data_IF_224094728178
#
_entry.id   IF_224094728178
#
_cell.length_a   1.000
_cell.length_b   1.000
_cell.length_c   1.000
_cell.angle_alpha   90.00
_cell.angle_beta   90.00
_cell.angle_gamma   90.00
#
_symmetry.space_group_name_H-M   'P 1'
#
loop_
_entity.id
_entity.type
_entity.pdbx_description
1 polymer ?
#
# COMPACT_ATOMS: atom_id res chain seq x y z
N UNK A 1 -1.81 0.63 -20.39
CA UNK A 1 -0.30 -0.13 -20.06
C UNK A 1 -0.54 -0.55 -18.65
N UNK A 2 -1.05 -1.95 -18.49
CA UNK A 2 -0.87 -2.75 -17.58
C UNK A 2 1.02 -2.55 -17.13
N UNK A 3 1.24 -2.26 -15.65
CA UNK A 3 3.00 -2.31 -15.50
C UNK A 3 3.43 -3.54 -15.58
N UNK A 4 4.84 -3.08 -16.24
CA UNK A 4 5.50 -4.34 -16.67
C UNK A 4 6.15 -4.95 -15.82
N UNK A 5 5.81 -4.21 -14.42
CA UNK A 5 6.27 -5.31 -13.37
C UNK A 5 4.87 -5.85 -12.63
N UNK A 6 4.97 -7.10 -12.67
CA UNK A 6 4.28 -7.79 -10.85
C UNK A 6 4.24 -6.93 -9.74
N UNK A 7 2.80 -6.60 -9.31
CA UNK A 7 3.25 -5.69 -8.33
C UNK A 7 3.82 -6.69 -7.05
N UNK A 8 3.53 -7.75 -6.85
CA UNK A 8 5.05 -8.68 -6.24
C UNK A 8 6.62 -7.52 -5.76
N UNK A 9 7.18 -6.96 -6.93
CA UNK A 9 8.41 -6.70 -7.01
C UNK A 9 8.06 -5.12 -6.60
N UNK A 10 6.44 -4.68 -6.74
CA UNK A 10 6.39 -3.66 -6.71
C UNK A 10 6.19 -3.62 -5.22
N UNK A 11 5.87 -4.60 -4.12
CA UNK A 11 5.62 -4.49 -2.60
C UNK A 11 6.97 -4.68 -1.96
N UNK A 12 7.61 -5.00 -2.94
CA UNK A 12 9.42 -5.45 -2.56
C UNK A 12 10.49 -3.65 -3.20
N UNK A 13 10.02 -3.22 -3.25
CA UNK A 13 10.16 -1.47 -3.53
C UNK A 13 9.21 -0.25 -2.79
N UNK A 14 8.56 -1.13 -1.96
CA UNK A 14 7.90 -0.79 -0.95
C UNK A 14 6.90 0.02 -1.28
N UNK A 15 5.88 -0.14 -2.60
CA UNK A 15 4.56 0.58 -3.62
C UNK A 15 3.90 -0.44 -3.09
N UNK A 16 2.94 -0.20 -2.41
CA UNK A 16 1.81 -1.19 -2.54
C UNK A 16 0.80 -0.54 -2.68
N UNK A 17 -0.30 -1.45 -3.16
CA UNK A 17 -1.57 -1.23 -3.46
C UNK A 17 -2.52 -2.05 -3.08
N UNK A 18 -3.25 -1.43 -1.58
CA UNK A 18 -4.49 -1.73 -1.16
C UNK A 18 -5.58 -1.92 -1.43
N UNK A 19 -6.52 -2.63 -0.86
CA UNK A 19 -8.01 -3.24 -1.80
C UNK A 19 -8.43 -1.29 -1.16
N UNK A 20 -9.44 -0.64 -2.18
CA UNK A 20 -9.64 0.20 -1.77
C UNK A 20 -11.10 0.67 -0.61
N UNK A 21 -11.22 -0.87 -0.72
CA UNK A 21 -12.74 -1.21 -0.29
C UNK A 21 -12.09 -1.27 1.62
N UNK A 22 -10.75 -1.75 1.71
CA UNK A 22 -10.02 -2.16 2.85
C UNK A 22 -9.43 -1.33 3.39
N UNK A 23 -9.51 0.00 2.66
CA UNK A 23 -8.50 1.05 3.49
C UNK A 23 -9.42 1.96 4.54
N UNK A 24 -8.31 2.54 5.39
CA UNK A 24 -9.51 2.82 6.73
C UNK A 24 -8.93 4.26 7.12
N UNK A 25 -9.13 5.07 7.89
CA UNK A 25 -8.31 6.36 8.40
C UNK A 25 -7.98 5.70 10.16
N UNK A 26 -6.95 6.13 10.18
CA UNK A 26 -6.50 6.24 11.79
C UNK A 26 -5.84 7.47 12.50
N UNK A 27 -6.92 8.60 12.03
CA UNK A 27 -6.72 9.46 12.37
C UNK A 27 -5.54 10.42 12.32
N UNK A 28 -4.78 10.02 11.72
CA UNK A 28 -3.68 11.02 10.83
C UNK A 28 -3.49 10.40 9.81
N UNK A 29 -3.50 9.05 9.09
CA UNK A 29 -3.43 8.56 7.56
C UNK A 29 -4.14 7.75 7.44
N UNK A 30 -4.37 7.75 6.03
CA UNK A 30 -5.47 6.36 6.09
C UNK A 30 -4.29 5.33 5.71
N UNK A 31 -4.58 3.81 5.86
CA UNK A 31 -4.17 2.89 6.65
C UNK A 31 -4.62 1.51 5.63
N UNK A 32 -4.42 0.65 4.75
CA UNK A 32 -4.71 -0.12 4.32
C UNK A 32 -4.02 -1.87 4.05
N UNK A 33 -4.51 -2.85 4.29
CA UNK A 33 -3.61 -3.86 3.85
C UNK A 33 -3.44 -4.00 2.09
N UNK A 34 -2.18 -4.65 1.92
CA UNK A 34 -1.90 -4.36 0.59
C UNK A 34 -2.50 -5.87 -0.29
N UNK A 35 -3.49 -6.12 -1.09
CA UNK A 35 -4.41 -7.00 -1.65
C UNK A 35 -3.30 -8.02 -2.51
N UNK A 36 -2.08 -7.47 -2.43
CA UNK A 36 -1.03 -8.50 -3.05
C UNK A 36 0.43 -9.26 -2.65
N UNK A 37 0.43 -9.04 -1.13
CA UNK A 37 1.50 -9.21 -0.48
C UNK A 37 1.02 -9.01 1.66
N UNK A 38 -0.11 -8.87 1.77
CA UNK A 38 -0.82 -8.66 3.03
C UNK A 38 -0.30 -7.78 3.60
N UNK A 39 0.83 -6.86 3.14
CA UNK A 39 0.81 -5.68 4.36
C UNK A 39 0.45 -5.09 4.72
N UNK A 40 0.01 -4.27 5.89
CA UNK A 40 0.05 -2.84 6.28
C UNK A 40 0.49 -1.80 5.35
N UNK A 41 0.05 -0.83 5.00
CA UNK A 41 0.57 0.05 3.88
C UNK A 41 -0.44 1.18 4.34
N UNK A 42 0.17 2.31 4.68
CA UNK A 42 -0.15 3.98 5.03
C UNK A 42 0.47 4.52 3.87
N UNK A 43 -0.97 5.50 3.70
CA UNK A 43 -0.72 6.63 2.56
C UNK A 43 -0.10 7.30 3.13
N UNK A 44 1.16 7.28 2.31
CA UNK A 44 2.35 8.68 2.05
C UNK A 44 1.78 9.85 1.12
N UNK A 45 1.37 9.45 0.00
CA UNK A 45 0.32 10.80 -1.04
C UNK A 45 -0.57 10.47 -1.44
N UNK A 46 -0.81 11.21 -2.39
CA UNK A 46 -2.12 10.78 -3.23
C UNK A 46 -1.91 9.90 -4.16
N UNK A 47 -2.44 8.41 -4.02
CA UNK A 47 -1.58 7.32 -4.94
C UNK A 47 -0.30 6.60 -4.68
N UNK A 48 0.28 7.17 -3.17
CA UNK A 48 1.35 6.51 -3.01
C UNK A 48 0.99 5.62 -1.83
N UNK A 49 1.27 4.67 -1.46
CA UNK A 49 1.09 4.08 -0.56
C UNK A 49 2.58 3.05 -0.34
N UNK A 50 3.10 3.24 1.30
CA UNK A 50 4.09 2.46 1.71
C UNK A 50 4.30 1.97 2.73
N UNK A 51 4.74 0.67 2.57
CA UNK A 51 4.91 -0.09 4.27
C UNK A 51 4.10 0.76 5.82
N UNK A 52 3.81 0.33 6.35
CA UNK A 52 3.86 1.40 7.74
C UNK A 52 4.79 0.52 8.50
N UNK A 53 5.78 1.48 8.80
CA UNK A 53 7.15 0.63 9.71
C UNK A 53 6.32 1.83 10.75
N UNK A 54 5.74 1.40 11.88
CA UNK A 54 6.01 1.17 13.10
C UNK A 54 6.42 0.46 13.51
N UNK A 55 7.33 -0.02 14.28
CA UNK A 55 8.39 -0.64 15.05
C UNK A 55 9.65 -0.05 15.19
#
# INVERSE_FOLDING_TARGET
MPPLLPQAILCKLNRHRPARDKVHWDGQHYTGTCEHCGTEARRASRGVWRREWMK
#
